data_IF_255043459577
#
_entry.id   IF_255043459577
#
_cell.length_a   1.000
_cell.length_b   1.000
_cell.length_c   1.000
_cell.angle_alpha   90.00
_cell.angle_beta   90.00
_cell.angle_gamma   90.00
#
_symmetry.space_group_name_H-M   'P 1'
#
loop_
_entity.id
_entity.type
_entity.pdbx_description
1 polymer ?
#
# COMPACT_ATOMS: atom_id res chain seq x y z
N UNK A 1 25.06 -15.20 -25.82
CA UNK A 1 23.57 -15.52 -25.59
C UNK A 1 23.48 -14.69 -23.89
N UNK A 2 22.63 -13.69 -23.58
CA UNK A 2 22.05 -12.87 -23.03
C UNK A 2 22.56 -12.82 -21.50
N UNK A 3 23.40 -12.21 -20.63
CA UNK A 3 23.37 -12.04 -18.89
C UNK A 3 23.20 -11.63 -18.69
N UNK A 4 21.90 -9.97 -19.00
CA UNK A 4 21.63 -9.15 -18.12
C UNK A 4 20.61 -9.35 -17.02
N UNK A 5 21.15 -10.40 -16.27
CA UNK A 5 20.33 -10.06 -14.54
C UNK A 5 20.85 -8.81 -14.13
N UNK A 6 19.82 -7.65 -14.76
CA UNK A 6 19.89 -5.72 -14.17
C UNK A 6 19.31 -6.26 -13.00
N UNK A 7 20.51 -6.07 -12.15
CA UNK A 7 19.89 -6.62 -10.59
C UNK A 7 18.84 -4.77 -10.68
N UNK A 8 17.54 -5.11 -10.35
CA UNK A 8 16.66 -4.92 -9.83
C UNK A 8 16.02 -4.87 -8.75
N UNK A 9 17.23 -4.88 -7.88
CA UNK A 9 17.20 -5.51 -6.29
C UNK A 9 16.61 -4.32 -5.40
N UNK A 10 17.12 -2.86 -5.47
CA UNK A 10 17.09 -2.12 -4.61
C UNK A 10 15.54 -1.33 -4.63
N UNK A 11 15.29 -1.29 -5.86
CA UNK A 11 14.18 -0.37 -5.73
C UNK A 11 11.92 -1.38 -5.40
N UNK A 12 12.35 -2.34 -5.47
CA UNK A 12 11.66 -3.11 -4.96
C UNK A 12 11.18 -3.03 -3.24
N UNK A 13 12.74 -2.70 -2.89
CA UNK A 13 12.60 -2.48 -1.36
C UNK A 13 12.05 -1.16 -1.05
N UNK A 14 12.05 0.18 -1.70
CA UNK A 14 11.65 1.03 -1.84
C UNK A 14 10.45 1.47 -1.85
N UNK A 15 9.62 0.86 -3.05
CA UNK A 15 8.42 0.50 -2.64
C UNK A 15 7.42 0.01 -1.76
N UNK A 16 7.61 -1.34 -1.16
CA UNK A 16 7.50 -1.75 0.06
C UNK A 16 7.81 -1.20 1.18
N UNK A 17 8.42 -0.60 1.94
CA UNK A 17 9.00 0.05 2.63
C UNK A 17 7.80 1.92 2.77
N UNK A 18 7.84 2.44 1.53
CA UNK A 18 6.73 3.70 0.84
C UNK A 18 5.44 2.75 1.35
N UNK A 19 5.20 1.62 0.51
CA UNK A 19 3.44 1.08 0.75
C UNK A 19 3.63 1.33 2.32
N UNK A 20 4.00 0.43 2.98
CA UNK A 20 3.82 0.09 4.56
C UNK A 20 3.87 1.31 5.26
N UNK A 21 4.39 2.57 5.30
CA UNK A 21 4.75 3.93 5.62
C UNK A 21 3.33 4.69 5.04
N UNK A 22 3.28 4.52 4.26
CA UNK A 22 1.51 5.05 3.68
C UNK A 22 0.34 3.88 4.71
N UNK A 23 0.16 2.71 4.98
CA UNK A 23 -0.57 2.37 5.44
C UNK A 23 -0.84 2.67 7.68
N UNK A 24 0.59 2.68 7.85
CA UNK A 24 0.88 3.26 8.89
C UNK A 24 0.56 4.99 9.31
N UNK A 25 0.60 5.60 8.20
CA UNK A 25 -0.03 7.33 8.48
C UNK A 25 -1.63 7.23 8.32
N UNK A 26 -1.89 6.13 7.97
CA UNK A 26 -3.50 6.29 7.26
C UNK A 26 -4.45 5.27 8.60
N UNK A 27 -3.28 4.64 8.93
CA UNK A 27 -3.87 3.43 9.51
C UNK A 27 -4.92 2.23 8.78
N UNK A 28 -4.36 1.83 8.12
CA UNK A 28 -5.03 1.01 7.16
C UNK A 28 -4.41 -0.36 7.47
N UNK A 29 -4.70 -1.54 8.03
CA UNK A 29 -4.17 -2.79 8.11
C UNK A 29 -3.70 -3.46 6.79
N UNK A 30 -2.88 -4.26 6.67
CA UNK A 30 -2.25 -4.97 5.53
C UNK A 30 -3.02 -5.69 4.83
N UNK A 31 -3.87 -6.48 6.11
CA UNK A 31 -4.84 -7.43 5.52
C UNK A 31 -6.17 -6.76 4.80
N UNK A 32 -6.38 -5.30 5.01
CA UNK A 32 -7.56 -4.57 4.77
C UNK A 32 -6.89 -4.12 2.76
N UNK A 33 -5.66 -4.09 2.94
CA UNK A 33 -4.76 -3.71 1.43
C UNK A 33 -4.69 -4.77 0.54
N UNK A 34 -5.07 -5.77 1.36
CA UNK A 34 -4.74 -7.53 0.54
C UNK A 34 -6.31 -7.38 0.34
N UNK A 35 -6.98 -7.15 1.12
CA UNK A 35 -8.35 -7.37 0.52
C UNK A 35 -9.12 -6.69 -0.36
N UNK A 36 -8.84 -5.32 -0.26
CA UNK A 36 -9.09 -4.21 -1.45
C UNK A 36 -7.86 -4.37 -2.84
N UNK A 37 -6.75 -4.69 -2.55
CA UNK A 37 -5.99 -5.13 -4.36
C UNK A 37 -6.36 -6.41 -4.70
N UNK A 38 -7.16 -6.91 -4.18
CA UNK A 38 -7.00 -8.60 -4.30
C UNK A 38 -5.52 -9.64 -4.62
N UNK A 39 -5.29 -9.20 -3.98
CA UNK A 39 -3.63 -9.79 -2.98
C UNK A 39 -3.58 -10.48 -2.25
N UNK A 40 -3.47 -11.83 -2.15
CA UNK A 40 -2.86 -12.54 -1.13
C UNK A 40 -1.85 -11.87 -0.34
N UNK A 41 -2.40 -12.16 1.00
CA UNK A 41 -1.45 -11.67 2.02
C UNK A 41 -0.08 -12.04 2.52
N UNK A 42 0.28 -13.09 1.58
CA UNK A 42 1.71 -13.71 1.66
C UNK A 42 2.61 -12.87 0.69
N UNK A 43 1.97 -12.53 -0.24
CA UNK A 43 2.23 -11.72 -1.34
C UNK A 43 2.84 -10.15 -0.83
N UNK A 44 1.90 -9.80 -0.20
CA UNK A 44 2.16 -8.16 0.44
C UNK A 44 3.38 -8.38 1.57
N UNK A 45 3.37 -9.65 2.41
CA UNK A 45 4.25 -9.86 3.31
C UNK A 45 5.58 -10.13 2.70
N UNK A 46 6.04 -10.41 1.62
CA UNK A 46 7.02 -10.52 0.64
C UNK A 46 7.55 -9.35 -0.07
N UNK A 47 6.60 -8.85 -0.18
CA UNK A 47 6.75 -7.43 -1.03
C UNK A 47 7.20 -6.38 0.24
N UNK A 48 6.78 -6.39 1.08
CA UNK A 48 7.46 -5.71 2.61
C UNK A 48 8.59 -5.91 3.18
N UNK A 49 8.69 -7.35 2.79
CA UNK A 49 10.06 -7.83 3.52
C UNK A 49 11.29 -7.74 2.68
N UNK A 50 11.18 -7.28 1.13
CA UNK A 50 12.05 -7.30 0.14
C UNK A 50 12.66 -8.89 -0.62
N UNK A 51 11.67 -9.24 -0.16
CA UNK A 51 11.67 -11.14 -0.80
C UNK A 51 11.98 -10.87 -2.00
N UNK A 52 10.68 -10.76 -2.29
CA UNK A 52 10.53 -10.47 -4.07
C UNK A 52 9.99 -9.65 -4.98
N UNK A 53 10.07 -10.03 -6.19
CA UNK A 53 10.03 -8.60 -6.94
C UNK A 53 8.08 -9.16 -7.24
N UNK A 54 7.80 -7.83 -7.09
CA UNK A 54 6.28 -7.87 -7.38
C UNK A 54 6.09 -7.31 -9.06
N UNK A 55 5.00 -8.46 -10.06
CA UNK A 55 4.97 -8.13 -10.92
C UNK A 55 4.12 -6.62 -11.15
N UNK A 56 4.74 -5.66 -12.14
CA UNK A 56 4.09 -4.21 -11.91
C UNK A 56 2.52 -4.46 -12.15
N UNK A 57 1.53 -5.37 -12.94
CA UNK A 57 0.43 -5.37 -12.25
C UNK A 57 -0.04 -5.57 -11.38
N UNK A 58 0.51 -6.36 -10.55
CA UNK A 58 0.07 -6.78 -9.37
C UNK A 58 0.32 -5.36 -8.29
N UNK A 59 1.37 -4.40 -8.53
CA UNK A 59 2.00 -3.04 -7.93
C UNK A 59 1.13 -2.01 -8.22
N UNK A 60 0.42 -1.77 -9.38
CA UNK A 60 -0.37 -1.30 -9.86
C UNK A 60 -1.85 -1.15 -9.08
N UNK A 61 -2.05 -2.49 -8.74
CA UNK A 61 -3.68 -2.85 -8.15
C UNK A 61 -3.44 -2.85 -6.39
N UNK A 62 -2.10 -2.82 -6.07
CA UNK A 62 -2.00 -2.34 -4.77
C UNK A 62 -1.70 -0.73 -4.39
N UNK A 63 -0.96 -0.38 -5.60
CA UNK A 63 -1.34 1.33 -5.72
C UNK A 63 -2.28 1.75 -5.59
N UNK A 64 -3.60 1.49 -6.14
CA UNK A 64 -5.20 2.17 -6.33
C UNK A 64 -5.67 1.57 -5.40
N UNK A 65 -5.33 0.25 -4.95
CA UNK A 65 -6.43 -0.04 -3.51
C UNK A 65 -5.48 0.99 -2.51
N UNK A 66 -4.41 1.25 -2.35
CA UNK A 66 -4.08 2.23 -1.31
C UNK A 66 -4.19 3.20 -1.20
N UNK A 67 -4.69 3.92 -2.54
CA UNK A 67 -5.28 5.49 -3.03
C UNK A 67 -6.23 5.64 -2.52
N UNK A 68 -7.02 4.52 -2.85
CA UNK A 68 -8.70 4.23 -2.60
C UNK A 68 -8.81 4.73 -0.59
N UNK A 69 -8.40 3.54 -0.17
CA UNK A 69 -8.54 3.36 1.58
C UNK A 69 -7.74 4.40 1.93
N UNK A 70 -6.65 5.05 1.19
CA UNK A 70 -6.29 6.50 2.05
C UNK A 70 -7.41 7.38 1.57
N UNK A 71 -7.89 7.57 0.92
CA UNK A 71 -9.22 8.74 0.56
C UNK A 71 -9.93 8.59 1.11
N UNK A 72 -10.80 7.57 1.71
CA UNK A 72 -11.66 7.35 2.36
C UNK A 72 -11.49 7.43 4.09
N UNK A 73 -10.36 7.23 4.52
CA UNK A 73 -9.94 7.14 5.71
C UNK A 73 -9.63 9.09 5.83
N UNK A 74 -9.21 9.63 5.12
CA UNK A 74 -9.08 11.20 5.14
C UNK A 74 -10.52 11.92 5.03
N UNK A 75 -11.26 11.03 4.34
CA UNK A 75 -12.59 11.80 4.20
C UNK A 75 -13.15 11.56 5.56
N UNK A 76 -13.20 10.35 6.27
CA UNK A 76 -13.89 10.27 8.13
C UNK A 76 -12.93 10.81 8.48
N UNK A 77 -11.83 11.39 8.80
CA UNK A 77 -10.97 12.38 9.33
C UNK A 77 -11.90 13.90 9.55
N UNK A 78 -11.97 14.00 7.99
CA UNK A 78 -12.64 15.33 8.03
C UNK A 78 -14.14 15.46 8.56
N UNK A 79 -14.73 14.44 8.06
CA UNK A 79 -16.88 14.33 8.11
C UNK A 79 -16.57 14.13 10.25
N UNK A 80 -15.42 13.86 11.21
CA UNK A 80 -15.64 13.59 12.03
C UNK A 80 -14.91 14.76 12.97
N UNK A 81 -14.08 15.84 12.25
CA UNK A 81 -13.75 17.48 12.67
C UNK A 81 -14.59 18.63 12.17
N UNK A 82 -15.50 17.99 11.05
CA UNK A 82 -16.91 18.92 10.95
C UNK A 82 -18.02 18.94 11.76
N UNK A 83 -18.59 17.85 12.34
CA UNK A 83 -19.24 17.13 13.32
C UNK A 83 -19.13 17.63 14.43
N UNK A 84 -17.73 17.64 15.32
CA UNK A 84 -16.93 17.86 16.29
C UNK A 84 -16.91 20.11 16.31
N UNK A 85 -16.95 20.49 14.97
CA UNK A 85 -17.09 21.73 15.58
C UNK A 85 -18.61 22.48 15.54
N UNK A 86 -19.25 21.64 14.57
CA UNK A 86 -20.70 21.79 14.89
C UNK A 86 -21.76 21.51 15.91
N UNK A 87 -21.37 20.95 16.87
CA UNK A 87 -21.58 20.22 18.51
C UNK A 87 -21.24 20.94 19.34
N UNK A 88 -20.79 22.31 19.26
CA UNK A 88 -20.82 23.51 20.14
C UNK A 88 -20.79 24.79 19.89
#
# INVERSE_FOLDING_TARGET
MSQQETALGPEWCIEGQYTEGVLDSYDIAPKELASASGVHESTLSRFFNDRKPIKDKTLLKIGIALGRLAEQRDAKRKNQQAQSAAGR
#
